data_IF_438930913613
#
_entry.id   IF_438930913613
#
_cell.length_a   1.000
_cell.length_b   1.000
_cell.length_c   1.000
_cell.angle_alpha   90.00
_cell.angle_beta   90.00
_cell.angle_gamma   90.00
#
_symmetry.space_group_name_H-M   'P 1'
#
loop_
_entity.id
_entity.type
_entity.pdbx_description
1 polymer ?
#
# COMPACT_ATOMS: atom_id res chain seq x y z
N UNK A 1 -78.80 -40.48 -4.04
CA UNK A 1 -77.47 -40.79 -3.43
C UNK A 1 -76.87 -40.01 -4.52
N UNK A 2 -76.47 -38.48 -4.31
CA UNK A 2 -75.77 -38.04 -4.71
C UNK A 2 -73.99 -38.27 -4.77
N UNK A 3 -73.05 -38.31 -5.11
CA UNK A 3 -71.94 -38.32 -5.11
C UNK A 3 -71.56 -37.32 -5.23
N UNK A 4 -70.45 -36.22 -4.17
CA UNK A 4 -69.80 -35.62 -4.27
C UNK A 4 -68.98 -35.65 -5.45
N UNK A 5 -67.94 -34.91 -6.38
CA UNK A 5 -66.45 -34.53 -6.85
C UNK A 5 -65.79 -33.84 -6.01
N UNK A 6 -65.19 -34.59 -4.96
CA UNK A 6 -63.89 -33.45 -4.34
C UNK A 6 -62.64 -32.98 -5.30
N UNK A 7 -62.43 -31.92 -6.03
CA UNK A 7 -61.56 -31.29 -6.61
C UNK A 7 -60.11 -31.07 -5.60
N UNK A 8 -59.04 -31.94 -6.24
CA UNK A 8 -57.71 -32.03 -5.63
C UNK A 8 -56.89 -30.80 -6.31
N UNK A 9 -56.72 -29.68 -5.64
CA UNK A 9 -56.09 -28.57 -5.65
C UNK A 9 -53.84 -29.09 -5.57
N UNK A 10 -53.70 -29.21 -6.37
CA UNK A 10 -52.02 -29.54 -6.67
C UNK A 10 -51.23 -28.56 -6.20
N UNK A 11 -51.18 -27.62 -4.65
CA UNK A 11 -50.55 -26.48 -4.87
C UNK A 11 -48.64 -26.81 -4.71
N UNK A 12 -47.98 -26.69 -5.78
CA UNK A 12 -47.05 -26.62 -6.14
C UNK A 12 -45.84 -25.57 -5.13
N UNK A 13 -45.52 -26.24 -4.18
CA UNK A 13 -45.14 -25.32 -3.43
C UNK A 13 -43.50 -24.65 -3.91
N UNK A 14 -42.98 -23.54 -4.74
CA UNK A 14 -41.76 -23.38 -4.83
C UNK A 14 -41.20 -23.18 -3.89
N UNK A 15 -39.97 -24.29 -3.54
CA UNK A 15 -38.94 -23.93 -2.27
C UNK A 15 -38.17 -22.64 -3.08
N UNK A 16 -38.46 -21.14 -2.77
CA UNK A 16 -37.00 -20.59 -3.29
C UNK A 16 -36.24 -21.03 -2.19
N UNK A 17 -35.16 -21.39 -2.75
CA UNK A 17 -33.88 -21.54 -2.78
C UNK A 17 -33.36 -19.95 -2.09
N UNK A 18 -33.42 -19.42 -1.10
CA UNK A 18 -32.82 -18.08 -0.42
C UNK A 18 -31.05 -19.00 -0.86
N UNK A 19 -30.81 -18.12 -1.46
CA UNK A 19 -29.03 -18.63 -1.68
C UNK A 19 -28.73 -17.50 -0.42
N UNK A 20 -28.41 -17.79 0.48
CA UNK A 20 -28.07 -17.29 2.03
C UNK A 20 -26.47 -16.76 1.00
N UNK A 21 -26.24 -15.29 0.80
CA UNK A 21 -25.09 -14.77 0.89
C UNK A 21 -24.19 -15.59 1.73
N UNK A 22 -22.88 -16.44 0.43
CA UNK A 22 -21.60 -17.11 1.49
C UNK A 22 -20.97 -16.29 2.59
N UNK A 23 -21.32 -16.04 3.82
CA UNK A 23 -20.89 -15.71 5.17
C UNK A 23 -19.37 -16.59 4.84
N UNK A 24 -18.51 -15.24 5.27
CA UNK A 24 -17.01 -16.30 5.67
C UNK A 24 -17.55 -17.47 6.81
N UNK A 25 -17.10 -18.34 6.44
CA UNK A 25 -17.06 -19.70 7.00
C UNK A 25 -16.12 -19.53 7.83
N UNK A 26 -15.34 -19.20 8.35
CA UNK A 26 -14.22 -19.16 8.85
C UNK A 26 -13.66 -20.67 9.02
N UNK A 27 -13.32 -21.89 8.14
CA UNK A 27 -13.58 -22.76 8.15
C UNK A 27 -11.73 -23.07 7.97
N UNK A 28 -11.31 -24.00 8.39
CA UNK A 28 -10.16 -24.51 8.52
C UNK A 28 -9.31 -23.92 6.55
N UNK A 29 -9.99 -23.81 5.79
CA UNK A 29 -9.74 -23.75 4.38
C UNK A 29 -9.95 -22.66 4.09
N UNK A 30 -10.55 -21.72 4.91
CA UNK A 30 -11.07 -20.13 4.44
C UNK A 30 -9.73 -19.90 5.06
N UNK A 31 -9.80 -20.16 6.38
CA UNK A 31 -8.23 -19.27 7.34
C UNK A 31 -6.60 -19.65 6.45
N UNK A 32 -6.26 -21.02 6.05
CA UNK A 32 -5.30 -21.27 4.94
C UNK A 32 -5.71 -20.26 3.55
N UNK A 33 -7.06 -20.10 3.08
CA UNK A 33 -6.85 -19.09 1.56
C UNK A 33 -6.77 -17.22 2.16
N UNK A 34 -7.06 -17.46 3.73
CA UNK A 34 -7.05 -15.74 4.02
C UNK A 34 -5.71 -15.96 4.33
N UNK A 35 -4.76 -17.24 5.17
CA UNK A 35 -3.12 -17.04 5.14
C UNK A 35 -2.40 -16.75 3.85
N UNK A 36 -3.30 -17.60 2.71
CA UNK A 36 -2.38 -17.38 1.48
C UNK A 36 -2.56 -16.05 0.38
N UNK A 37 -3.89 -15.61 0.99
CA UNK A 37 -3.53 -14.02 0.01
C UNK A 37 -3.26 -13.10 0.95
N UNK A 38 -3.01 -13.01 2.52
CA UNK A 38 -2.34 -12.63 3.22
C UNK A 38 -1.20 -12.38 3.02
N UNK A 39 -0.16 -13.42 2.77
CA UNK A 39 1.00 -13.94 2.19
C UNK A 39 1.57 -13.61 0.81
N UNK A 40 0.29 -13.61 -0.09
CA UNK A 40 0.65 -13.15 -1.66
C UNK A 40 0.32 -11.35 -1.58
N UNK A 41 -0.67 -10.94 -1.04
CA UNK A 41 -1.06 -9.72 -1.39
C UNK A 41 -0.22 -8.82 -0.62
N UNK A 42 0.02 -9.42 0.86
CA UNK A 42 0.85 -7.55 1.49
C UNK A 42 2.54 -8.33 1.05
N UNK A 43 3.25 -8.85 0.97
CA UNK A 43 4.73 -8.95 0.53
C UNK A 43 4.36 -7.67 -1.31
N UNK A 44 5.36 -6.89 -0.93
CA UNK A 44 5.47 -5.60 -1.85
C UNK A 44 5.86 -4.22 -1.20
N UNK A 45 5.64 -2.97 -2.19
CA UNK A 45 6.39 -1.92 -1.84
C UNK A 45 4.97 -1.02 -2.17
N UNK A 46 4.51 -0.04 -0.91
CA UNK A 46 3.00 1.01 -1.18
C UNK A 46 3.37 2.08 -1.20
N UNK A 47 2.89 3.04 -1.43
CA UNK A 47 2.72 4.57 -1.68
C UNK A 47 1.43 4.85 -1.22
N UNK A 48 1.37 5.66 -0.17
CA UNK A 48 0.60 7.22 -0.37
C UNK A 48 0.37 8.10 -1.40
N UNK A 49 1.27 8.31 -2.01
CA UNK A 49 1.57 9.33 -3.05
C UNK A 49 0.75 9.73 -4.10
N UNK A 50 0.05 8.07 -4.65
CA UNK A 50 -1.61 8.83 -5.66
C UNK A 50 -2.49 9.33 -4.85
N UNK A 51 -3.12 8.83 -3.26
CA UNK A 51 -3.77 9.43 -2.57
C UNK A 51 -3.32 11.02 -1.93
N UNK A 52 -2.23 11.58 -1.55
CA UNK A 52 -1.90 12.78 -1.41
C UNK A 52 -1.65 13.66 -2.46
N UNK A 53 -1.84 12.68 -4.08
CA UNK A 53 -1.52 14.01 -5.17
C UNK A 53 -3.38 14.04 -5.75
N UNK A 54 -3.85 13.22 -5.54
CA UNK A 54 -5.27 13.56 -5.59
C UNK A 54 -6.12 14.91 -4.25
N UNK A 55 -5.18 14.38 -3.19
CA UNK A 55 -5.85 15.43 -2.34
C UNK A 55 -5.58 16.51 -2.48
N UNK A 56 -4.16 16.80 -3.30
CA UNK A 56 -3.82 18.07 -3.30
C UNK A 56 -4.18 18.73 -4.66
N UNK A 57 -4.57 17.80 -5.14
CA UNK A 57 -5.69 18.64 -6.38
C UNK A 57 -7.38 18.90 -6.44
N UNK A 58 -8.15 18.00 -5.68
CA UNK A 58 -9.02 17.96 -5.35
C UNK A 58 -9.45 18.83 -3.96
N UNK A 59 -8.40 19.14 -2.95
CA UNK A 59 -8.89 19.41 -2.14
C UNK A 59 -8.93 18.23 -0.60
N UNK A 60 -7.96 18.44 0.33
CA UNK A 60 -7.31 17.64 1.15
C UNK A 60 -8.97 16.89 2.56
N UNK A 61 -8.98 15.53 2.51
CA UNK A 61 -9.67 16.03 3.88
C UNK A 61 -9.92 16.85 5.53
N UNK A 62 -11.18 17.04 5.84
CA UNK A 62 -11.05 17.65 7.16
C UNK A 62 -10.10 18.39 8.01
N UNK A 63 -9.29 16.91 8.76
CA UNK A 63 -7.78 16.87 9.30
C UNK A 63 -6.50 17.48 8.10
N UNK A 64 -6.87 17.56 7.09
CA UNK A 64 -5.35 18.27 6.23
C UNK A 64 -5.37 16.96 5.58
N UNK A 65 -4.70 17.12 4.05
CA UNK A 65 -3.88 16.06 3.84
C UNK A 65 -3.26 14.80 4.27
N UNK A 66 -3.31 13.82 3.78
CA UNK A 66 -2.70 12.43 4.19
C UNK A 66 -1.11 12.69 4.12
N UNK A 67 -0.67 11.82 5.03
CA UNK A 67 0.80 11.99 4.74
C UNK A 67 1.25 10.94 3.46
N UNK A 68 2.43 11.59 2.78
CA UNK A 68 2.73 10.92 1.77
C UNK A 68 4.24 9.48 2.56
N UNK A 69 3.42 8.56 2.11
CA UNK A 69 4.47 7.12 2.78
C UNK A 69 4.33 6.03 1.93
N UNK A 70 5.80 5.65 1.72
CA UNK A 70 6.55 5.03 1.22
C UNK A 70 7.04 3.35 2.22
N UNK A 71 6.13 2.13 1.85
CA UNK A 71 5.79 1.47 3.02
C UNK A 71 6.64 -0.08 2.26
N UNK A 72 7.69 -0.77 2.82
CA UNK A 72 7.73 -2.27 2.39
C UNK A 72 7.59 -2.89 3.57
N UNK A 73 6.91 -3.96 2.64
CA UNK A 73 6.70 -5.54 3.23
C UNK A 73 7.45 -6.64 2.70
N UNK A 74 8.50 -7.00 2.87
CA UNK A 74 9.56 -7.76 2.52
C UNK A 74 8.58 -9.41 3.39
N UNK A 75 8.25 -10.42 2.10
CA UNK A 75 8.59 -11.74 3.14
C UNK A 75 10.50 -12.05 3.78
N UNK A 76 10.64 -12.55 4.60
CA UNK A 76 12.12 -12.95 4.95
C UNK A 76 11.68 -14.41 5.41
N UNK A 77 13.06 -15.34 5.36
CA UNK A 77 12.95 -16.37 5.79
C UNK A 77 13.74 -16.13 7.14
N UNK A 78 13.17 -16.14 8.36
CA UNK A 78 13.64 -15.74 9.82
C UNK A 78 13.12 -16.85 10.50
N UNK A 79 13.45 -18.57 10.56
CA UNK A 79 13.00 -19.34 10.98
C UNK A 79 12.92 -19.49 12.33
N UNK A 80 13.24 -19.13 12.72
CA UNK A 80 13.75 -18.99 14.61
C UNK A 80 12.68 -18.07 14.73
N UNK A 81 12.14 -17.19 14.23
CA UNK A 81 10.71 -16.17 14.64
C UNK A 81 9.69 -16.79 14.23
N UNK A 82 9.44 -17.59 12.92
CA UNK A 82 8.05 -18.04 12.76
C UNK A 82 7.74 -18.81 11.51
N UNK A 83 7.08 -19.31 11.05
CA UNK A 83 7.11 -20.31 9.68
C UNK A 83 7.08 -18.58 8.34
N UNK A 84 6.20 -17.82 8.88
CA UNK A 84 5.85 -16.52 8.24
C UNK A 84 6.16 -15.04 8.64
N UNK A 85 7.24 -14.72 8.00
CA UNK A 85 7.62 -13.17 8.82
C UNK A 85 7.59 -12.36 7.50
N UNK A 86 7.25 -11.24 7.76
CA UNK A 86 7.94 -10.08 7.41
C UNK A 86 8.16 -8.86 7.84
N UNK A 87 9.14 -8.72 7.16
CA UNK A 87 9.96 -7.41 7.59
C UNK A 87 9.14 -6.44 6.37
N UNK A 88 8.78 -5.19 7.98
CA UNK A 88 8.57 -4.07 7.34
C UNK A 88 9.25 -2.67 8.05
N UNK A 89 9.35 -1.48 6.59
CA UNK A 89 9.47 -0.09 6.92
C UNK A 89 8.77 0.63 6.30
N UNK A 90 8.61 2.16 6.93
CA UNK A 90 8.22 3.17 6.34
C UNK A 90 9.32 4.26 6.09
N UNK A 91 9.08 4.95 4.87
CA UNK A 91 9.78 6.43 4.47
C UNK A 91 8.76 7.23 4.82
N UNK A 92 9.06 8.35 5.37
CA UNK A 92 8.05 9.63 5.25
C UNK A 92 8.48 10.43 4.08
N UNK A 93 7.82 11.27 3.49
CA UNK A 93 7.85 12.11 1.99
C UNK A 93 8.48 11.05 1.04
N UNK A 94 7.83 10.01 0.98
CA UNK A 94 8.45 9.29 -0.21
C UNK A 94 9.12 8.47 -0.17
N UNK A 95 9.63 7.58 -1.23
CA UNK A 95 11.07 6.44 -1.38
C UNK A 95 12.13 7.00 -0.92
N UNK A 96 12.33 7.87 -1.20
CA UNK A 96 13.90 8.85 -1.27
C UNK A 96 14.47 9.52 0.62
N UNK A 97 12.96 9.69 1.36
CA UNK A 97 12.61 10.14 2.18
C UNK A 97 13.12 9.68 3.51
N UNK A 98 13.34 10.75 4.46
CA UNK A 98 13.64 10.03 5.59
C UNK A 98 12.72 8.59 6.38
N UNK A 99 13.83 7.76 7.20
CA UNK A 99 12.94 6.40 7.91
C UNK A 99 11.61 7.15 8.94
N UNK A 100 10.72 6.80 9.03
CA UNK A 100 9.69 6.78 10.13
C UNK A 100 10.10 6.06 11.36
N UNK A 101 10.91 7.06 11.90
CA UNK A 101 11.31 6.42 13.11
C UNK A 101 10.27 5.04 14.06
N UNK A 102 10.43 4.23 14.59
CA UNK A 102 9.98 3.51 15.07
C UNK A 102 8.79 2.65 14.24
N UNK A 103 8.96 2.52 12.93
CA UNK A 103 8.04 2.44 11.83
C UNK A 103 9.23 0.99 10.93
N UNK A 104 9.86 0.18 11.69
CA UNK A 104 10.59 -0.92 11.30
C UNK A 104 9.85 -2.06 12.28
N UNK A 105 9.25 -2.73 11.96
CA UNK A 105 8.81 -3.96 12.33
C UNK A 105 9.11 -5.46 12.06
N UNK A 106 9.04 -6.32 12.42
CA UNK A 106 8.39 -7.45 11.94
C UNK A 106 7.36 -8.14 12.30
N UNK A 107 6.49 -8.23 11.73
CA UNK A 107 4.71 -8.93 11.10
C UNK A 107 4.89 -10.51 11.40
N UNK A 108 4.98 -11.20 12.65
CA UNK A 108 4.67 -12.77 13.15
C UNK A 108 3.11 -12.95 12.35
N UNK A 109 3.27 -14.22 11.43
CA UNK A 109 2.28 -13.94 10.85
C UNK A 109 1.57 -15.70 11.04
N UNK A 110 0.56 -16.40 11.68
CA UNK A 110 -0.03 -17.38 12.18
C UNK A 110 -1.61 -17.45 11.93
N UNK A 111 -2.15 -18.71 11.82
CA UNK A 111 -3.48 -18.92 11.99
C UNK A 111 -3.80 -18.76 13.92
N UNK A 112 -4.16 -18.45 14.00
CA UNK A 112 -5.45 -18.41 15.11
C UNK A 112 -7.06 -19.21 15.40
N UNK A 113 -6.41 -20.60 15.31
CA UNK A 113 -7.67 -21.59 15.72
C UNK A 113 -8.03 -20.92 16.73
N UNK A 114 -8.31 -20.38 17.55
CA UNK A 114 -9.27 -20.31 18.53
C UNK A 114 -9.78 -19.22 18.54
N UNK A 115 -9.45 -17.99 17.88
CA UNK A 115 -10.31 -16.80 17.10
C UNK A 115 -10.35 -16.83 16.16
N UNK A 116 -10.48 -17.75 15.47
CA UNK A 116 -10.61 -18.25 13.90
C UNK A 116 -10.33 -16.58 13.17
N UNK A 117 -8.94 -16.80 13.04
CA UNK A 117 -8.39 -15.98 12.06
C UNK A 117 -7.10 -15.70 12.08
N UNK A 118 -6.51 -15.06 10.99
CA UNK A 118 -4.83 -15.31 10.51
C UNK A 118 -4.66 -14.06 11.55
N UNK A 119 -3.48 -14.32 12.16
CA UNK A 119 -2.96 -13.23 13.12
C UNK A 119 -1.47 -12.32 12.50
N UNK A 120 -1.65 -11.16 12.90
CA UNK A 120 -0.48 -10.60 12.69
C UNK A 120 -0.08 -10.31 14.01
N UNK A 121 0.96 -10.42 14.17
CA UNK A 121 1.46 -9.96 15.24
C UNK A 121 2.63 -8.91 15.62
N UNK A 122 2.76 -7.60 15.35
CA UNK A 122 3.60 -6.62 15.60
C UNK A 122 4.84 -6.49 16.45
N UNK A 123 5.70 -6.88 16.02
CA UNK A 123 7.02 -6.55 17.08
C UNK A 123 7.90 -5.10 16.49
N UNK A 124 8.78 -4.74 17.48
CA UNK A 124 9.64 -4.08 17.29
C UNK A 124 11.14 -4.66 17.30
N UNK A 125 11.80 -4.50 16.29
CA UNK A 125 13.18 -5.01 15.95
C UNK A 125 14.36 -4.46 16.89
N UNK A 126 15.34 -5.17 17.40
CA UNK A 126 16.14 -4.94 18.64
C UNK A 126 16.89 -4.06 17.82
N UNK A 127 17.83 -2.73 18.54
CA UNK A 127 18.90 -2.47 17.80
C UNK A 127 18.73 -2.40 16.07
N UNK A 128 17.36 -1.50 15.88
CA UNK A 128 16.42 -1.25 14.43
C UNK A 128 17.88 -0.99 13.48
N UNK A 129 18.50 -0.03 14.15
CA UNK A 129 19.40 0.81 12.97
C UNK A 129 19.97 0.08 12.01
N UNK A 130 20.93 -0.96 12.53
CA UNK A 130 21.73 -2.34 11.88
C UNK A 130 20.72 -2.68 11.37
N UNK A 131 19.27 -2.92 11.62
CA UNK A 131 18.48 -4.12 10.15
C UNK A 131 18.39 -2.60 9.18
N UNK A 132 18.49 -1.91 9.44
CA UNK A 132 18.20 -1.01 8.39
C UNK A 132 18.06 -1.62 6.47
N UNK A 133 17.23 -1.39 6.16
CA UNK A 133 16.88 -2.30 4.68
C UNK A 133 16.81 -3.44 4.58
N UNK A 134 16.73 -4.52 5.70
CA UNK A 134 17.25 -5.56 5.93
C UNK A 134 16.66 -6.59 4.54
N UNK A 135 15.85 -6.25 4.25
CA UNK A 135 14.99 -6.70 2.82
C UNK A 135 15.71 -6.81 1.73
N UNK A 136 16.70 -6.28 1.87
CA UNK A 136 17.75 -6.21 0.78
C UNK A 136 19.19 -7.00 1.10
N UNK A 137 19.28 -7.43 2.41
CA UNK A 137 20.24 -7.90 3.22
C UNK A 137 20.03 -9.48 3.77
N UNK A 138 19.61 -10.04 2.81
CA UNK A 138 19.32 -11.66 3.55
C UNK A 138 20.01 -12.26 4.72
N UNK A 139 21.27 -12.09 4.44
CA UNK A 139 22.63 -12.69 5.66
C UNK A 139 22.18 -12.00 6.73
N UNK A 140 20.87 -10.79 7.26
CA UNK A 140 20.75 -10.53 8.44
C UNK A 140 19.67 -11.01 9.03
N UNK A 141 19.30 -11.69 8.05
CA UNK A 141 17.74 -12.54 8.38
C UNK A 141 17.90 -13.32 9.71
N UNK A 142 19.25 -14.03 9.68
CA UNK A 142 19.55 -15.14 10.96
C UNK A 142 19.87 -14.42 11.88
N UNK A 143 19.89 -13.22 12.51
CA UNK A 143 20.24 -12.44 13.53
C UNK A 143 19.35 -11.29 13.63
N UNK A 144 18.05 -11.16 13.13
CA UNK A 144 17.27 -10.29 13.52
C UNK A 144 16.17 -10.79 14.50
N UNK A 145 15.64 -9.92 15.46
CA UNK A 145 15.44 -10.59 16.35
C UNK A 145 14.41 -9.63 16.83
N UNK A 146 13.08 -10.05 17.64
CA UNK A 146 12.50 -9.05 18.12
C UNK A 146 12.93 -8.32 19.77
N UNK A 147 12.04 -6.61 19.36
CA UNK A 147 13.11 -6.05 21.04
C UNK A 147 12.45 -6.51 22.48
N UNK A 148 13.34 -7.49 23.21
CA UNK A 148 12.55 -7.92 24.55
C UNK A 148 12.41 -6.64 25.13
N UNK A 149 12.22 -5.31 25.13
CA UNK A 149 11.74 -4.59 26.07
C UNK A 149 10.40 -3.75 25.59
N UNK A 150 9.87 -4.98 24.24
CA UNK A 150 8.63 -3.67 23.40
C UNK A 150 7.54 -4.92 24.28
N UNK A 151 6.44 -4.31 24.85
CA UNK A 151 5.37 -4.26 26.19
C UNK A 151 4.32 -4.54 25.13
N UNK A 152 4.29 -4.31 23.48
CA UNK A 152 2.76 -4.12 23.09
C UNK A 152 2.02 -5.29 22.82
N UNK A 153 1.25 -6.10 23.20
CA UNK A 153 0.61 -7.19 22.78
C UNK A 153 -0.89 -6.17 21.74
N UNK A 154 -0.35 -5.63 20.71
CA UNK A 154 -1.12 -5.48 19.34
C UNK A 154 -1.03 -6.29 17.83
N UNK A 155 -2.08 -7.36 18.27
CA UNK A 155 -2.67 -8.33 17.26
C UNK A 155 -3.49 -7.54 16.32
N UNK A 156 -3.40 -7.96 14.96
CA UNK A 156 -4.54 -7.80 14.22
C UNK A 156 -5.05 -9.02 13.66
N UNK A 157 -6.47 -9.40 13.93
CA UNK A 157 -7.33 -10.64 13.49
C UNK A 157 -7.67 -10.15 11.88
N UNK A 158 -6.87 -10.57 10.77
CA UNK A 158 -7.37 -10.80 9.54
C UNK A 158 -8.64 -12.12 9.22
N UNK A 159 -9.36 -11.72 8.54
CA UNK A 159 -10.46 -12.35 8.43
C UNK A 159 -11.23 -12.01 6.58
N UNK A 160 -11.65 -13.25 5.93
CA UNK A 160 -12.07 -12.67 4.54
C UNK A 160 -13.47 -11.80 4.35
N UNK A 161 -13.28 -10.79 3.87
CA UNK A 161 -14.33 -9.91 3.16
C UNK A 161 -14.66 -9.50 2.20
N UNK A 162 -15.65 -10.62 1.61
CA UNK A 162 -15.63 -10.65 -0.29
C UNK A 162 -14.71 -10.75 -0.86
N UNK A 163 -14.33 -9.66 -1.76
CA UNK A 163 -12.86 -9.68 -2.90
C UNK A 163 -11.71 -9.10 -1.71
N UNK A 164 -11.68 -9.20 -0.59
CA UNK A 164 -10.09 -8.24 -0.09
C UNK A 164 -10.39 -8.86 1.41
N UNK A 165 -9.40 -8.83 2.14
CA UNK A 165 -9.40 -9.68 3.41
C UNK A 165 -8.98 -8.17 4.55
N UNK A 166 -9.69 -8.42 6.14
CA UNK A 166 -9.59 -7.17 7.09
C UNK A 166 -8.65 -7.41 7.99
N UNK A 167 -7.76 -6.77 8.29
CA UNK A 167 -7.31 -6.93 9.42
C UNK A 167 -7.92 -5.97 10.83
N UNK A 168 -8.16 -6.13 11.91
CA UNK A 168 -8.89 -5.76 12.78
C UNK A 168 -7.45 -5.31 14.10
N UNK A 169 -7.45 -4.94 14.49
CA UNK A 169 -6.62 -4.93 15.87
C UNK A 169 -7.70 -5.24 17.47
N UNK A 170 -7.48 -6.44 18.08
CA UNK A 170 -8.08 -7.27 18.53
C UNK A 170 -9.12 -5.91 19.21
N UNK A 171 -10.45 -6.57 19.28
CA UNK A 171 -11.36 -5.51 20.19
C UNK A 171 -11.69 -6.44 21.32
N UNK A 172 -11.90 -5.61 22.13
CA UNK A 172 -12.60 -5.91 23.88
C UNK A 172 -13.06 -6.79 23.75
N UNK A 173 -12.62 -7.96 24.22
CA UNK A 173 -12.66 -9.46 24.76
C UNK A 173 -13.11 -9.16 26.45
N UNK A 174 -13.75 -9.89 26.53
CA UNK A 174 -14.38 -10.08 28.12
C UNK A 174 -13.21 -9.63 28.82
N UNK A 175 -11.94 -10.02 28.66
CA UNK A 175 -10.66 -9.75 29.41
C UNK A 175 -10.17 -8.64 28.88
N UNK A 176 -10.25 -7.64 28.93
CA UNK A 176 -9.58 -6.06 28.30
C UNK A 176 -8.89 -6.25 27.50
N UNK A 177 -8.55 -6.46 26.45
CA UNK A 177 -7.91 -6.85 25.26
C UNK A 177 -7.85 -5.72 24.39
N UNK A 178 -7.82 -4.53 24.45
CA UNK A 178 -7.17 -3.66 24.10
C UNK A 178 -5.66 -3.29 23.73
N UNK A 179 -5.44 -3.36 22.26
CA UNK A 179 -3.97 -2.93 22.19
C UNK A 179 -3.44 -1.82 23.27
N UNK A 180 -2.67 -1.83 24.43
CA UNK A 180 -2.44 -1.23 25.20
C UNK A 180 -0.90 -0.79 24.83
N UNK A 181 -0.55 0.02 25.25
CA UNK A 181 1.26 0.83 25.12
C UNK A 181 1.09 1.23 26.37
N UNK A 182 2.34 1.42 27.01
CA UNK A 182 2.94 2.16 28.04
C UNK A 182 3.99 2.47 27.65
N UNK A 183 4.09 4.08 27.35
CA UNK A 183 5.33 4.68 27.18
C UNK A 183 5.70 4.36 28.25
N UNK A 184 7.64 3.80 28.25
CA UNK A 184 8.76 4.00 29.66
C UNK A 184 9.28 5.06 30.04
N UNK A 185 9.07 5.89 28.86
CA UNK A 185 9.75 7.50 29.43
C UNK A 185 8.54 8.66 30.27
N UNK A 186 7.47 8.47 30.15
CA UNK A 186 6.17 8.99 30.16
C UNK A 186 5.20 8.21 30.89
N UNK A 187 5.37 7.22 31.34
CA UNK A 187 4.51 6.04 32.23
C UNK A 187 3.25 6.21 31.66
N UNK A 188 2.81 6.89 30.44
CA UNK A 188 1.37 7.38 29.57
C UNK A 188 1.26 5.70 29.17
N UNK A 189 -0.10 5.69 29.73
CA UNK A 189 -1.23 4.54 29.26
C UNK A 189 -1.90 5.01 27.83
N UNK A 190 -1.69 4.25 26.23
CA UNK A 190 -1.79 4.82 25.12
C UNK A 190 -2.60 3.37 24.44
N UNK A 191 -3.98 3.93 24.18
CA UNK A 191 -4.95 2.82 23.61
C UNK A 191 -4.62 2.68 21.76
N UNK A 192 -4.66 1.78 21.19
CA UNK A 192 -5.22 1.66 19.75
C UNK A 192 -6.48 1.46 19.13
N UNK A 193 -7.21 2.14 18.01
CA UNK A 193 -7.72 1.10 17.24
C UNK A 193 -7.60 1.50 16.17
N UNK A 194 -7.43 0.25 15.46
CA UNK A 194 -6.62 0.34 14.10
C UNK A 194 -7.75 -0.70 13.04
N UNK A 195 -7.96 -0.71 11.83
CA UNK A 195 -8.78 -1.77 10.80
C UNK A 195 -7.65 -1.06 9.51
N UNK A 196 -7.34 -2.21 8.96
CA UNK A 196 -6.57 -2.82 7.86
C UNK A 196 -7.13 -3.34 6.67
N UNK A 197 -7.33 -2.27 5.47
CA UNK A 197 -7.79 -3.77 4.48
C UNK A 197 -6.79 -3.79 3.50
N UNK A 198 -6.96 -5.07 2.78
CA UNK A 198 -6.19 -5.20 1.73
C UNK A 198 -6.67 -6.34 0.96
N UNK A 199 -6.16 -5.78 -0.45
CA UNK A 199 -6.26 -6.88 -1.42
C UNK A 199 -5.46 -6.81 -2.34
N UNK A 200 -4.93 -7.43 -3.41
CA UNK A 200 -4.02 -7.47 -4.51
C UNK A 200 -3.56 -6.26 -4.79
N UNK A 201 -4.15 -5.24 -4.63
CA UNK A 201 -3.56 -3.80 -5.39
C UNK A 201 -3.06 -2.66 -4.55
N UNK A 202 -4.06 -2.63 -3.28
CA UNK A 202 -4.35 -1.97 -2.05
C UNK A 202 -4.27 -1.80 -0.58
N UNK A 203 -3.27 -1.28 0.12
CA UNK A 203 -3.69 -1.53 1.56
C UNK A 203 -4.08 -0.02 2.08
N UNK A 204 -5.06 -0.49 2.85
CA UNK A 204 -6.01 0.69 3.05
C UNK A 204 -5.64 0.75 4.85
N UNK A 205 -5.61 1.75 5.46
CA UNK A 205 -4.86 1.98 6.97
C UNK A 205 -5.61 3.34 7.41
N UNK A 206 -6.34 2.32 8.49
CA UNK A 206 -6.69 3.10 9.80
C UNK A 206 -6.15 3.68 10.55
N UNK A 207 -5.49 3.99 11.81
CA UNK A 207 -4.39 3.54 12.95
C UNK A 207 -5.07 5.07 13.86
N UNK A 208 -5.60 4.68 14.59
CA UNK A 208 -5.79 5.89 15.76
C UNK A 208 -5.01 5.45 16.84
N UNK A 209 -4.60 6.55 17.92
CA UNK A 209 -4.32 6.11 19.36
C UNK A 209 -4.51 6.97 20.00
N UNK A 210 -5.04 6.81 21.06
CA UNK A 210 -5.69 7.47 22.01
C UNK A 210 -5.11 7.34 23.54
N UNK A 211 -5.07 8.77 24.16
CA UNK A 211 -4.48 8.69 25.54
C UNK A 211 -5.57 8.03 26.87
N UNK A 212 -5.33 8.29 27.58
CA UNK A 212 -6.30 7.74 28.55
C UNK A 212 -7.52 8.40 29.04
N UNK A 213 -7.40 9.46 28.72
CA UNK A 213 -8.39 10.94 28.99
C UNK A 213 -9.65 10.46 27.62
N UNK A 214 -9.29 10.19 26.39
CA UNK A 214 -9.86 9.53 25.67
C UNK A 214 -9.79 10.85 24.36
N UNK A 215 -8.42 11.42 24.79
CA UNK A 215 -7.95 12.42 23.55
C UNK A 215 -7.12 11.67 22.91
N UNK A 216 -7.23 12.00 21.65
CA UNK A 216 -6.06 11.71 20.00
C UNK A 216 -4.73 12.02 20.13
N UNK A 217 -3.84 11.31 20.63
CA UNK A 217 -2.56 11.75 20.26
C UNK A 217 -2.02 11.34 18.99
N UNK A 218 -2.35 10.49 17.99
CA UNK A 218 -1.30 9.83 16.78
C UNK A 218 -3.18 9.40 16.12
N UNK A 219 -2.84 9.69 14.58
CA UNK A 219 -3.57 8.98 13.77
C UNK A 219 -4.41 10.57 13.28
N UNK A 220 -5.96 10.34 12.74
CA UNK A 220 -6.60 11.62 12.53
C UNK A 220 -8.10 11.47 12.72
N UNK A 221 -8.72 12.64 13.37
CA UNK A 221 -9.62 13.12 13.92
C UNK A 221 -10.99 12.97 13.02
N UNK A 222 -10.69 12.73 11.71
CA UNK A 222 -11.81 12.74 10.70
C UNK A 222 -11.70 10.96 10.73
N UNK A 223 -10.82 10.68 10.45
CA UNK A 223 -10.90 8.70 10.80
C UNK A 223 -11.29 8.22 9.75
N UNK A 224 -10.65 8.91 8.33
CA UNK A 224 -10.35 8.38 7.09
C UNK A 224 -9.40 7.89 7.23
N UNK A 225 -9.28 6.66 5.77
CA UNK A 225 -8.49 6.25 5.52
C UNK A 225 -6.67 6.10 5.11
N UNK A 226 -5.93 6.31 5.05
CA UNK A 226 -4.49 6.39 3.85
C UNK A 226 -4.86 5.21 3.03
N UNK A 227 -5.06 5.31 2.15
CA UNK A 227 -5.21 4.29 0.84
C UNK A 227 -3.54 4.61 0.36
N UNK A 228 -2.85 3.47 0.62
CA UNK A 228 -1.59 2.99 -0.28
C UNK A 228 -2.18 2.41 -1.36
N UNK A 229 -1.27 2.80 -2.80
CA UNK A 229 -1.19 1.28 -3.76
C UNK A 229 -0.07 0.80 -3.72
N UNK A 230 -0.23 -0.65 -4.20
CA UNK A 230 0.97 -1.52 -4.22
C UNK A 230 1.44 -0.86 -5.47
N UNK A 231 2.74 -0.52 -5.44
CA UNK A 231 3.86 0.49 -6.33
C UNK A 231 4.05 -0.87 -7.65
N UNK A 232 3.88 -0.92 -8.95
CA UNK A 232 4.61 -1.50 -10.18
C UNK A 232 5.52 -0.84 -10.62
N UNK A 233 6.77 -1.46 -10.55
CA UNK A 233 8.29 -1.10 -11.13
C UNK A 233 8.35 -1.32 -12.79
N UNK A 234 8.78 -0.29 -13.26
CA UNK A 234 8.73 -0.22 -14.88
C UNK A 234 10.39 -0.07 -15.23
N UNK A 235 10.45 -0.49 -16.25
CA UNK A 235 12.05 -0.17 -16.86
C UNK A 235 11.80 1.07 -18.20
N UNK A 236 12.10 1.86 -17.56
CA UNK A 236 11.97 3.30 -18.39
C UNK A 236 13.68 3.65 -19.34
N UNK A 237 13.15 4.32 -20.41
CA UNK A 237 14.15 5.18 -21.14
C UNK A 237 13.54 6.70 -21.31
N UNK A 238 14.59 7.39 -21.71
CA UNK A 238 14.24 8.97 -22.25
C UNK A 238 15.46 9.48 -23.19
N UNK A 239 14.63 10.55 -24.07
CA UNK A 239 15.62 10.72 -25.26
C UNK A 239 15.08 12.31 -25.40
N UNK A 240 15.69 13.13 -26.55
CA UNK A 240 16.83 14.54 -26.23
C UNK A 240 16.94 14.53 -27.56
N UNK A 241 16.60 14.93 -28.73
CA UNK A 241 16.64 15.09 -30.60
C UNK A 241 17.19 16.65 -30.00
N UNK A 242 18.47 16.99 -30.14
CA UNK A 242 18.56 18.35 -30.16
C UNK A 242 18.63 18.69 -31.89
N UNK A 243 18.95 20.38 -32.20
CA UNK A 243 17.79 20.64 -33.20
C UNK A 243 19.53 20.49 -34.13
N UNK A 244 20.58 20.30 -33.75
CA UNK A 244 22.09 19.83 -34.13
C UNK A 244 22.61 18.67 -33.41
N UNK A 245 22.79 18.06 -34.39
CA UNK A 245 23.67 16.35 -33.55
C UNK A 245 22.68 15.34 -33.38
N UNK A 246 23.37 14.36 -33.12
CA UNK A 246 22.77 12.86 -32.87
C UNK A 246 21.77 13.24 -31.66
N UNK A 247 20.72 11.96 -31.27
CA UNK A 247 20.10 12.12 -30.54
C UNK A 247 20.07 11.33 -29.19
N UNK A 248 20.36 11.79 -28.10
CA UNK A 248 20.48 11.35 -26.61
C UNK A 248 19.37 10.82 -26.10
N UNK A 249 19.67 9.40 -25.94
CA UNK A 249 19.28 8.21 -24.82
C UNK A 249 19.65 7.89 -23.96
N UNK A 250 18.82 8.36 -22.72
CA UNK A 250 18.89 7.14 -21.57
C UNK A 250 18.24 6.17 -21.50
N UNK A 251 18.69 5.02 -20.99
CA UNK A 251 18.42 4.13 -21.18
C UNK A 251 18.40 2.86 -20.10
N UNK A 252 17.35 1.95 -19.27
CA UNK A 252 17.18 1.00 -18.69
C UNK A 252 17.24 1.06 -17.17
N UNK A 253 16.68 2.90 -16.67
CA UNK A 253 16.44 3.15 -15.34
C UNK A 253 15.03 2.43 -15.34
N UNK A 254 15.35 2.33 -13.62
CA UNK A 254 13.97 2.01 -13.41
C UNK A 254 13.23 3.10 -12.55
N UNK A 255 11.73 3.25 -12.40
CA UNK A 255 10.94 3.79 -11.75
C UNK A 255 9.20 2.76 -11.02
N UNK A 256 8.93 3.45 -10.33
CA UNK A 256 7.52 2.97 -10.04
C UNK A 256 6.30 3.72 -10.12
N UNK A 257 5.41 3.46 -10.29
CA UNK A 257 4.25 4.17 -10.08
C UNK A 257 3.79 5.15 -9.34
N UNK A 258 3.92 4.76 -7.95
CA UNK A 258 3.61 5.11 -6.82
C UNK A 258 4.47 6.83 -6.62
N UNK A 259 4.21 7.67 -8.14
CA UNK A 259 4.85 8.85 -8.00
C UNK A 259 5.69 9.22 -8.21
N UNK A 260 6.95 7.79 -8.78
CA UNK A 260 8.79 7.82 -8.69
C UNK A 260 9.56 9.04 -9.36
N UNK A 261 10.42 9.40 -8.99
CA UNK A 261 10.91 10.68 -9.73
C UNK A 261 12.67 10.99 -10.41
N UNK A 262 12.71 10.70 -11.81
CA UNK A 262 13.94 10.21 -12.29
C UNK A 262 14.47 11.59 -12.82
N UNK A 263 15.47 11.95 -12.04
CA UNK A 263 16.74 13.37 -12.66
C UNK A 263 17.88 12.80 -13.80
N UNK A 264 17.40 13.30 -14.70
CA UNK A 264 18.07 13.34 -16.10
C UNK A 264 19.21 14.71 -16.16
N UNK A 265 20.71 14.51 -15.97
CA UNK A 265 21.75 15.43 -16.47
C UNK A 265 21.67 15.67 -17.90
N UNK A 266 21.14 16.33 -18.85
CA UNK A 266 21.43 15.78 -20.60
C UNK A 266 22.42 16.75 -20.98
N UNK A 267 23.54 16.37 -21.52
CA UNK A 267 24.27 16.99 -22.43
C UNK A 267 23.80 18.59 -23.25
N UNK A 268 24.26 19.37 -23.51
CA UNK A 268 23.45 20.33 -23.82
C UNK A 268 22.42 21.10 -23.49
N UNK A 269 21.69 20.80 -22.56
CA UNK A 269 20.44 21.68 -21.69
C UNK A 269 21.41 21.70 -20.58
N UNK A 270 21.01 23.26 -20.15
CA UNK A 270 21.31 24.15 -19.06
C UNK A 270 20.73 23.61 -17.94
N UNK A 271 19.74 22.92 -17.32
CA UNK A 271 18.55 22.31 -16.31
C UNK A 271 18.33 20.87 -16.43
N UNK A 272 18.52 20.29 -15.33
CA UNK A 272 18.10 18.64 -14.96
C UNK A 272 16.84 19.22 -15.78
N UNK A 273 16.62 17.65 -16.44
CA UNK A 273 15.22 17.14 -16.73
C UNK A 273 14.66 15.82 -15.69
N UNK A 274 13.31 16.62 -15.49
CA UNK A 274 12.60 15.53 -14.37
C UNK A 274 12.09 14.57 -14.98
N UNK A 275 12.02 13.37 -14.86
CA UNK A 275 10.84 12.32 -15.38
C UNK A 275 9.79 11.85 -14.11
N UNK A 276 8.39 11.80 -14.48
CA UNK A 276 7.55 11.67 -13.39
C UNK A 276 6.88 10.37 -13.67
N UNK A 277 6.48 9.32 -12.98
CA UNK A 277 5.64 8.28 -13.31
C UNK A 277 4.52 8.08 -12.11
N UNK A 278 3.34 8.30 -12.34
CA UNK A 278 2.34 8.54 -11.42
C UNK A 278 0.98 8.14 -11.74
N UNK A 279 0.61 7.13 -10.87
CA UNK A 279 -0.67 6.32 -11.12
C UNK A 279 -1.33 7.61 -10.20
N UNK A 280 -2.98 7.81 -10.22
CA UNK A 280 -3.84 8.33 -9.00
C UNK A 280 -4.57 8.63 -10.11
N UNK A 281 -5.80 9.33 -9.53
CA UNK A 281 -7.42 9.79 -9.57
C UNK A 281 -7.29 11.03 -10.68
N UNK A 282 -7.72 10.77 -11.61
CA UNK A 282 -7.52 12.29 -12.29
C UNK A 282 -8.65 12.21 -13.01
N UNK A 283 -9.27 14.01 -13.19
CA UNK A 283 -10.48 14.36 -13.77
C UNK A 283 -10.59 13.49 -15.05
N UNK A 284 -11.86 12.70 -15.47
CA UNK A 284 -12.06 12.20 -16.53
C UNK A 284 -12.53 12.99 -17.81
N UNK A 285 -12.56 12.85 -18.81
CA UNK A 285 -12.15 13.54 -20.15
C UNK A 285 -13.86 14.32 -20.09
N UNK A 286 -14.80 14.08 -19.05
CA UNK A 286 -16.19 14.56 -19.41
C UNK A 286 -16.15 15.90 -18.05
N UNK A 287 -15.18 15.54 -17.47
CA UNK A 287 -15.08 16.24 -15.76
C UNK A 287 -16.11 16.46 -14.91
N UNK A 288 -17.09 15.20 -15.29
CA UNK A 288 -18.09 15.08 -14.09
C UNK A 288 -16.95 13.71 -13.29
N UNK A 289 -16.62 13.19 -13.26
CA UNK A 289 -15.97 11.80 -12.99
C UNK A 289 -15.00 11.92 -12.48
N UNK A 290 -14.20 11.16 -11.51
CA UNK A 290 -12.64 10.61 -11.52
C UNK A 290 -12.78 8.95 -12.33
N UNK A 291 -10.61 9.59 -13.05
CA UNK A 291 -10.76 8.00 -13.60
C UNK A 291 -9.46 7.95 -12.78
N UNK A 292 -8.81 6.69 -12.29
CA UNK A 292 -7.27 6.11 -12.07
C UNK A 292 -6.86 5.95 -13.08
N UNK A 293 -5.90 7.17 -13.64
CA UNK A 293 -4.78 6.64 -14.69
C UNK A 293 -3.40 6.83 -14.55
N UNK A 294 -2.70 6.22 -15.34
CA UNK A 294 -1.08 6.32 -15.37
C UNK A 294 -0.59 7.11 -16.11
N UNK A 295 0.17 8.55 -15.56
CA UNK A 295 0.82 9.48 -16.43
C UNK A 295 2.08 9.29 -16.00
N UNK A 296 2.89 9.56 -17.19
CA UNK A 296 4.26 10.02 -17.80
C UNK A 296 4.64 11.70 -17.97
N UNK A 297 5.37 12.19 -17.39
CA UNK A 297 5.52 13.41 -17.31
C UNK A 297 7.19 13.78 -17.27
N UNK A 298 7.04 14.84 -18.16
CA UNK A 298 8.86 15.38 -18.38
C UNK A 298 8.60 16.93 -18.60
N UNK A 299 9.66 17.44 -17.18
CA UNK A 299 9.55 18.72 -16.70
C UNK A 299 11.09 19.46 -16.62
N UNK A 300 11.23 20.86 -16.82
CA UNK A 300 12.29 21.66 -15.90
C UNK A 300 11.87 21.83 -14.72
N UNK A 301 12.96 22.36 -13.78
CA UNK A 301 12.38 24.03 -12.94
C UNK A 301 13.09 22.63 -11.70
N UNK A 302 12.21 23.37 -10.37
CA UNK A 302 12.60 22.84 -9.16
C UNK A 302 11.50 21.60 -8.73
N UNK A 303 11.89 20.50 -8.80
CA UNK A 303 10.86 19.24 -9.06
C UNK A 303 10.27 18.87 -7.06
N UNK A 304 10.39 19.86 -6.41
CA UNK A 304 9.43 19.98 -5.30
C UNK A 304 8.55 21.61 -5.95
N UNK A 305 8.62 22.43 -6.63
CA UNK A 305 7.47 22.95 -7.25
C UNK A 305 6.13 22.68 -7.46
N UNK A 306 5.33 23.68 -6.77
CA UNK A 306 3.50 23.05 -7.66
C UNK A 306 4.10 22.85 -8.98
N UNK A 307 3.26 21.50 -9.42
CA UNK A 307 3.01 20.91 -10.56
C UNK A 307 2.76 22.56 -11.61
N UNK A 308 1.77 23.37 -11.14
CA UNK A 308 1.93 24.48 -12.10
C UNK A 308 2.63 25.78 -12.40
N UNK A 309 3.96 25.34 -11.50
CA UNK A 309 5.04 26.17 -12.11
C UNK A 309 6.34 25.46 -12.83
N UNK A 310 6.05 24.22 -12.90
CA UNK A 310 7.25 22.94 -13.65
C UNK A 310 6.91 23.35 -14.63
N UNK A 311 8.06 23.60 -15.80
CA UNK A 311 8.02 23.90 -17.03
C UNK A 311 8.34 22.52 -17.80
N UNK A 312 6.82 21.70 -17.75
CA UNK A 312 6.31 20.82 -19.41
C UNK A 312 7.05 20.72 -20.37
N UNK A 313 7.92 19.76 -20.67
CA UNK A 313 8.25 19.29 -21.87
C UNK A 313 7.17 18.14 -22.87
N UNK A 314 7.02 17.05 -22.18
CA UNK A 314 6.12 16.52 -22.64
C UNK A 314 5.14 15.74 -21.50
N UNK A 315 3.92 15.01 -21.95
CA UNK A 315 3.03 14.11 -21.10
C UNK A 315 2.53 12.99 -21.67
N UNK A 316 2.27 12.00 -21.05
CA UNK A 316 1.50 10.63 -22.02
C UNK A 316 0.51 10.27 -20.51
N UNK A 317 -0.92 9.66 -21.16
CA UNK A 317 -1.38 8.80 -20.41
C UNK A 317 -2.05 7.67 -21.14
N UNK A 318 -2.03 7.31 -19.52
CA UNK A 318 -2.42 5.35 -20.27
C UNK A 318 -3.69 5.09 -18.94
N UNK A 319 -4.21 3.77 -19.43
CA UNK A 319 -5.11 3.42 -17.96
C UNK A 319 -4.35 2.78 -16.81
N UNK A 320 -4.86 2.77 -15.53
CA UNK A 320 -3.90 2.77 -14.21
C UNK A 320 -3.29 1.00 -14.33
N UNK A 321 -4.04 0.17 -15.01
CA UNK A 321 -3.20 -0.67 -15.01
C UNK A 321 -2.30 -1.23 -16.49
N UNK A 322 -2.30 -0.11 -17.13
CA UNK A 322 -1.22 -0.24 -18.30
C UNK A 322 0.19 -0.73 -17.97
N UNK A 323 0.47 -1.68 -18.77
CA UNK A 323 1.61 -1.82 -18.70
C UNK A 323 2.72 -1.40 -19.18
N UNK A 324 2.44 0.09 -20.22
CA UNK A 324 2.79 0.71 -20.76
C UNK A 324 2.52 2.37 -20.56
N UNK A 325 3.32 3.39 -20.74
CA UNK A 325 3.37 4.77 -20.35
C UNK A 325 4.50 5.46 -21.27
N UNK A 326 4.28 6.13 -22.20
CA UNK A 326 4.97 6.85 -23.26
C UNK A 326 4.09 7.92 -23.78
N UNK A 327 4.99 9.27 -24.04
CA UNK A 327 4.95 10.33 -24.85
C UNK A 327 6.24 10.84 -26.29
N UNK A 328 5.75 11.56 -27.00
CA UNK A 328 7.04 11.82 -28.12
C UNK A 328 5.93 13.55 -28.44
N UNK A 329 7.13 14.63 -28.37
CA UNK A 329 7.31 15.82 -28.97
C UNK A 329 7.65 15.99 -29.94
N UNK A 330 8.76 14.96 -30.58
CA UNK A 330 9.80 15.66 -31.60
C UNK A 330 10.70 15.74 -31.19
N UNK A 331 11.40 16.63 -30.33
CA UNK A 331 12.04 17.12 -29.19
C UNK A 331 12.85 16.00 -28.00
N UNK A 332 11.36 15.64 -27.65
CA UNK A 332 11.17 15.13 -26.27
C UNK A 332 10.90 13.75 -26.57
N UNK A 333 11.12 12.52 -25.44
CA UNK A 333 10.35 11.46 -25.27
C UNK A 333 10.59 10.53 -24.16
N UNK A 334 10.02 9.91 -24.00
CA UNK A 334 9.92 8.55 -23.02
C UNK A 334 8.73 8.25 -22.78
N UNK A 335 9.49 6.74 -22.60
CA UNK A 335 8.77 5.77 -22.15
C UNK A 335 9.34 4.47 -21.23
N UNK A 336 7.91 3.85 -20.54
CA UNK A 336 8.25 3.15 -19.31
C UNK A 336 7.60 2.47 -20.21
N UNK A 337 8.07 1.11 -19.53
CA UNK A 337 7.50 -0.68 -19.53
C UNK A 337 7.35 -1.40 -18.30
N UNK A 338 6.37 -1.80 -18.18
CA UNK A 338 6.53 -2.67 -16.78
C UNK A 338 7.59 -3.53 -16.59
N UNK A 339 8.39 -3.90 -15.87
CA UNK A 339 9.06 -4.84 -15.39
C UNK A 339 8.69 -6.07 -15.45
N UNK A 340 9.56 -6.71 -15.89
CA UNK A 340 9.68 -8.55 -15.68
C UNK A 340 9.26 -9.17 -14.39
N UNK A 341 8.71 -10.00 -13.69
CA UNK A 341 7.98 -9.96 -12.37
C UNK A 341 10.00 -10.74 -11.73
N UNK A 342 10.10 -10.25 -10.68
CA UNK A 342 11.61 -10.67 -10.23
C UNK A 342 12.98 -10.59 -10.93
N UNK A 343 12.83 -9.30 -11.83
CA UNK A 343 13.77 -8.36 -12.55
C UNK A 343 14.57 -7.84 -10.92
N UNK A 344 15.90 -8.12 -10.62
CA UNK A 344 16.34 -7.31 -9.74
C UNK A 344 15.92 -5.73 -9.45
N UNK A 345 15.80 -4.96 -8.77
CA UNK A 345 16.36 -3.51 -9.03
C UNK A 345 17.35 -3.09 -8.98
N UNK A 346 17.42 -2.52 -10.22
CA UNK A 346 18.46 -1.93 -11.37
C UNK A 346 19.43 -1.16 -9.87
N UNK A 347 20.60 -1.50 -9.98
CA UNK A 347 21.50 -0.22 -8.81
C UNK A 347 21.02 0.87 -8.90
N UNK A 348 21.09 1.49 -7.61
CA UNK A 348 20.74 3.16 -7.67
C UNK A 348 21.61 4.03 -8.35
N UNK A 349 21.62 4.80 -8.72
CA UNK A 349 22.86 5.45 -9.51
C UNK A 349 23.19 6.71 -8.73
#
# INVERSE_FOLDING_TARGET
MIMTLKKFIFAMAMALASAAPAAATNSPMELKSVLNDLMTWMPGVYSSAPQVFFENSAGPPPDGPHENLYRVFAKIDAPHLGEHVIYTQIHIEGKDGPMFEGQQVLFLVDIDKERQAVRIQGRRIANPEQFRDAHLHPEMWKTIAPDPQYGGNCEFLWRRHGAQIVGKLTEKTKNNDTCTMVSKISDTQMTWDAEWILNDHELWVYDNGYLKDGSLFSGRADKTYLRMSKTRSYECFASYRPFKGDPIVNSGFAMHDGADRYTWAVQGVKQPVHIELTRSMWPSESGQNYKELLRIEMYQGDPEAEPAKRKVLGNGWAGADSDRASFGTGTWGARCKLAEAGAAPPKAS
#
